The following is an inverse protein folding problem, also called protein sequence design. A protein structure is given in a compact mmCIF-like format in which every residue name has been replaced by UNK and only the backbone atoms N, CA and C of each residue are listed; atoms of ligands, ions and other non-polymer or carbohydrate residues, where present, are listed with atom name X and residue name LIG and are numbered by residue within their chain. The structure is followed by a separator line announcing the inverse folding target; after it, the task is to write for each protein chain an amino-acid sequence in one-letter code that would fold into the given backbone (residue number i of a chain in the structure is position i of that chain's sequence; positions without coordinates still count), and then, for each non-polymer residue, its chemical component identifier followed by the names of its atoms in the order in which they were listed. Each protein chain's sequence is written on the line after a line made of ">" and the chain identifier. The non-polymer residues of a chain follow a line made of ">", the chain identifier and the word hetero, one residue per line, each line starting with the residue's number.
data_IF_479699622934
#
_entry.id   IF_479699622934
#
_cell.length_a   1.000
_cell.length_b   1.000
_cell.length_c   1.000
_cell.angle_alpha   90.00
_cell.angle_beta   90.00
_cell.angle_gamma   90.00
#
_symmetry.space_group_name_H-M   'P 1'
#
loop_
_entity.id
_entity.type
_entity.pdbx_description
1 polymer ?
#
# COMPACT_ATOMS: atom_id res chain seq x y z
N UNK A 1 -8.80 10.45 6.78
CA UNK A 1 -9.54 11.45 6.06
C UNK A 1 -11.48 11.49 5.95
N UNK A 2 -11.76 10.31 6.34
CA UNK A 2 -13.11 9.97 6.21
C UNK A 2 -13.39 10.73 7.74
N UNK A 3 -12.73 10.98 9.02
CA UNK A 3 -13.03 11.74 10.30
C UNK A 3 -12.71 12.95 10.08
N UNK A 4 -11.69 13.58 9.11
CA UNK A 4 -11.48 15.17 8.85
C UNK A 4 -12.92 15.29 8.05
N UNK A 5 -13.81 14.79 7.41
CA UNK A 5 -15.17 14.92 7.08
C UNK A 5 -16.47 14.55 8.19
N UNK A 6 -16.20 14.57 9.32
CA UNK A 6 -17.27 14.52 9.96
C UNK A 6 -18.42 15.77 10.47
N UNK A 7 -19.37 15.78 10.72
CA UNK A 7 -19.90 16.61 11.19
C UNK A 7 -18.98 17.81 11.58
N UNK A 8 -19.93 19.01 11.43
CA UNK A 8 -19.15 20.04 11.85
C UNK A 8 -17.90 20.94 10.72
N UNK A 9 -17.49 20.04 9.80
CA UNK A 9 -16.46 20.54 9.26
C UNK A 9 -16.69 22.11 8.25
N UNK A 10 -16.13 23.29 8.31
CA UNK A 10 -16.48 23.99 7.41
C UNK A 10 -16.70 24.26 6.19
N UNK A 11 -15.42 23.13 5.21
CA UNK A 11 -14.60 23.00 4.45
C UNK A 11 -14.19 21.98 4.89
N UNK A 12 -14.90 20.46 4.15
CA UNK A 12 -14.44 19.38 3.86
C UNK A 12 -14.09 19.14 2.64
N UNK A 13 -12.51 18.10 2.73
CA UNK A 13 -11.91 17.37 1.85
C UNK A 13 -12.59 16.59 1.06
N UNK A 14 -12.95 16.50 -0.25
CA UNK A 14 -13.23 15.54 -1.33
C UNK A 14 -12.39 14.79 -2.05
N UNK A 15 -12.29 13.29 -2.47
CA UNK A 15 -11.60 12.76 -3.14
C UNK A 15 -12.61 12.79 -4.86
N UNK A 16 -11.18 12.65 -5.79
CA UNK A 16 -12.01 12.73 -6.64
C UNK A 16 -11.07 12.30 -7.60
N UNK A 17 -10.18 11.64 -7.17
CA UNK A 17 -9.48 10.59 -8.12
C UNK A 17 -9.13 9.40 -7.38
N UNK A 18 -9.60 8.15 -7.70
CA UNK A 18 -9.01 6.80 -7.44
C UNK A 18 -7.76 6.52 -7.88
N UNK A 19 -6.15 5.79 -7.87
CA UNK A 19 -5.58 5.39 -8.46
C UNK A 19 -5.27 4.04 -7.97
N UNK A 20 -5.23 3.63 -7.17
CA UNK A 20 -4.97 1.91 -6.66
C UNK A 20 -6.08 1.91 -5.55
N UNK A 21 -6.59 0.13 -5.89
CA UNK A 21 -7.36 -0.07 -5.64
C UNK A 21 -7.11 -1.17 -4.67
N UNK A 22 -5.60 -1.77 -4.43
CA UNK A 22 -5.40 -2.81 -3.25
C UNK A 22 -4.13 -2.06 -2.73
N UNK A 23 -4.14 -2.16 -1.13
CA UNK A 23 -2.83 -2.06 -0.05
C UNK A 23 -1.60 -2.08 -1.17
N UNK A 24 -0.76 -1.39 -1.26
CA UNK A 24 0.72 -1.52 -1.54
C UNK A 24 1.43 -1.96 -0.68
N UNK A 25 0.93 -2.31 0.34
CA UNK A 25 2.32 -3.37 1.49
C UNK A 25 2.63 -4.81 1.06
N UNK A 26 3.30 -5.56 1.36
CA UNK A 26 3.60 -6.76 1.70
C UNK A 26 4.20 -7.19 3.02
N UNK A 27 4.36 -8.43 3.65
CA UNK A 27 4.46 -9.02 4.77
C UNK A 27 5.88 -9.47 4.43
N UNK A 28 7.17 -9.21 4.74
CA UNK A 28 8.30 -9.72 4.70
C UNK A 28 8.65 -10.86 5.88
N UNK A 29 9.26 -12.20 5.65
CA UNK A 29 9.37 -12.89 6.75
C UNK A 29 11.00 -12.88 6.85
N UNK A 30 11.45 -13.19 8.07
CA UNK A 30 13.10 -13.48 8.01
C UNK A 30 13.79 -14.79 7.39
N UNK A 31 12.82 -15.89 7.16
CA UNK A 31 12.92 -17.33 6.32
C UNK A 31 11.98 -17.02 5.18
N UNK A 32 12.23 -18.48 4.66
CA UNK A 32 11.70 -18.42 3.47
C UNK A 32 10.86 -19.15 3.64
N UNK A 33 8.87 -18.85 3.40
CA UNK A 33 7.89 -19.63 3.64
C UNK A 33 7.17 -19.67 2.28
N UNK A 34 7.40 -20.74 1.43
CA UNK A 34 6.85 -21.57 0.11
C UNK A 34 5.41 -21.45 0.67
N UNK A 35 4.80 -22.04 2.25
CA UNK A 35 3.40 -22.46 2.24
C UNK A 35 2.99 -21.42 3.71
N UNK A 36 3.39 -19.89 3.31
CA UNK A 36 2.76 -19.21 4.34
C UNK A 36 1.36 -19.67 4.35
N UNK A 37 1.06 -19.60 5.97
CA UNK A 37 -0.33 -19.06 6.55
C UNK A 37 -0.46 -17.92 7.39
N UNK A 38 -1.57 -16.92 7.22
CA UNK A 38 -1.66 -15.99 8.10
C UNK A 38 -1.44 -16.71 9.57
N UNK A 39 -2.00 -17.72 10.19
CA UNK A 39 -1.77 -18.40 11.61
C UNK A 39 -0.37 -18.70 12.21
N UNK A 40 0.53 -18.73 10.68
CA UNK A 40 1.89 -18.44 11.09
C UNK A 40 2.35 -17.40 12.04
N UNK A 41 1.93 -16.32 11.94
CA UNK A 41 2.37 -15.04 12.56
C UNK A 41 1.60 -15.30 14.10
N UNK A 42 0.85 -16.20 13.99
CA UNK A 42 0.69 -15.84 16.05
C UNK A 42 2.02 -16.79 17.27
N UNK A 43 2.40 -16.15 18.11
CA UNK A 43 3.27 -15.86 18.81
C UNK A 43 4.53 -14.98 18.25
N UNK A 44 4.68 -14.32 17.24
CA UNK A 44 5.50 -13.76 16.64
C UNK A 44 5.61 -12.35 17.12
N UNK A 45 6.59 -11.60 16.88
CA UNK A 45 6.69 -10.13 16.71
C UNK A 45 6.82 -10.12 15.08
N UNK A 46 6.01 -8.95 14.79
CA UNK A 46 6.45 -8.19 13.41
C UNK A 46 6.04 -6.85 13.67
N UNK A 47 7.28 -5.88 12.76
CA UNK A 47 6.95 -4.81 12.56
C UNK A 47 5.95 -4.27 11.83
N UNK A 48 4.84 -3.34 12.65
CA UNK A 48 3.66 -3.74 11.70
C UNK A 48 3.40 -1.71 11.48
N UNK A 49 4.71 -1.00 11.47
CA UNK A 49 5.04 0.54 11.20
C UNK A 49 3.77 1.28 12.12
N UNK A 50 3.60 2.38 12.03
CA UNK A 50 3.24 3.60 12.47
C UNK A 50 1.49 3.66 13.03
N UNK A 51 0.97 3.27 14.46
CA UNK A 51 -0.02 3.12 14.70
C UNK A 51 -1.37 4.05 14.07
N UNK A 52 -2.24 3.23 13.33
CA UNK A 52 -3.76 4.08 12.78
C UNK A 52 -3.37 4.82 11.56
N UNK A 53 -2.19 4.12 10.87
CA UNK A 53 -2.03 4.57 9.62
C UNK A 53 -2.74 3.56 8.64
N UNK A 54 -3.36 4.00 7.82
CA UNK A 54 -4.14 2.71 6.41
C UNK A 54 -2.99 1.31 6.45
N UNK A 55 -1.89 1.14 6.38
CA UNK A 55 -1.30 -0.13 5.80
C UNK A 55 -1.36 -0.99 7.17
N UNK A 56 -1.45 -0.42 8.65
CA UNK A 56 -1.71 -0.38 9.81
C UNK A 56 -3.17 -1.56 9.90
N UNK A 57 -4.11 -0.69 9.63
CA UNK A 57 -5.48 -1.00 9.50
C UNK A 57 -5.68 -2.31 8.66
N UNK A 58 -5.19 -2.45 7.39
CA UNK A 58 -5.42 -3.33 6.94
C UNK A 58 -5.05 -4.89 6.92
N UNK A 59 -3.36 -4.48 7.36
CA UNK A 59 -2.89 -5.45 8.46
C UNK A 59 -3.66 -5.98 9.76
N UNK A 60 -4.29 -5.41 10.64
CA UNK A 60 -5.36 -5.91 11.27
C UNK A 60 -6.60 -6.32 11.01
N UNK A 61 -6.83 -5.61 10.04
CA UNK A 61 -8.15 -6.41 9.24
C UNK A 61 -8.02 -7.67 8.62
N UNK A 62 -7.12 -7.92 7.45
CA UNK A 62 -6.74 -9.42 7.18
C UNK A 62 -6.29 -10.73 8.76
N UNK A 63 -5.06 -9.77 9.71
CA UNK A 63 -5.76 -10.97 10.67
C UNK A 63 -6.95 -11.17 11.38
N UNK A 64 -7.90 -10.25 11.38
CA UNK A 64 -8.88 -10.41 11.97
C UNK A 64 -9.92 -11.76 11.08
N UNK A 65 -9.79 -11.23 9.99
CA UNK A 65 -10.80 -11.75 8.42
C UNK A 65 -10.11 -13.53 8.33
N UNK A 66 -8.91 -13.74 9.27
CA UNK A 66 -7.87 -14.95 9.30
C UNK A 66 -8.18 -15.33 11.04
N UNK A 67 -9.09 -14.83 11.96
CA UNK A 67 -9.31 -15.16 13.14
C UNK A 67 -8.50 -15.11 13.98
N UNK A 68 -7.91 -14.29 13.98
CA UNK A 68 -6.34 -14.00 14.51
C UNK A 68 -6.84 -12.65 15.42
N UNK A 69 -6.22 -12.59 16.45
CA UNK A 69 -6.61 -11.69 17.28
C UNK A 69 -5.75 -10.79 17.20
N UNK A 70 -5.48 -9.37 16.53
CA UNK A 70 -4.04 -8.64 16.60
C UNK A 70 -3.34 -7.92 17.76
N UNK A 71 -4.17 -8.45 19.16
CA UNK A 71 -3.96 -7.64 20.12
C UNK A 71 -3.58 -8.94 21.07
N UNK A 72 -3.55 -10.13 21.05
CA UNK A 72 -3.39 -11.62 22.30
C UNK A 72 -2.61 -12.45 21.07
N UNK A 73 -2.92 -12.42 19.94
CA UNK A 73 -2.04 -13.63 19.49
C UNK A 73 -0.73 -13.36 18.69
N UNK A 74 -0.32 -12.53 18.80
CA UNK A 74 0.92 -11.66 18.02
C UNK A 74 1.44 -10.81 18.68
N UNK A 75 2.83 -9.96 18.85
CA UNK A 75 2.74 -8.58 18.89
C UNK A 75 3.18 -7.76 18.02
N UNK A 76 2.60 -6.97 17.50
CA UNK A 76 2.52 -6.03 16.55
C UNK A 76 3.48 -4.88 17.43
N UNK A 77 4.67 -4.82 16.57
CA UNK A 77 5.87 -3.28 16.93
C UNK A 77 5.08 -1.68 16.04
N UNK A 78 4.59 -1.24 17.08
CA UNK A 78 4.19 0.19 16.07
C UNK A 78 4.90 1.42 16.61
N UNK A 79 5.88 1.43 17.26
CA UNK A 79 6.44 2.21 17.76
C UNK A 79 7.43 3.02 16.40
N UNK A 80 8.02 2.50 15.51
CA UNK A 80 8.91 2.57 14.11
C UNK A 80 7.77 2.77 13.16
N UNK A 81 8.24 4.01 12.21
CA UNK A 81 7.75 4.26 11.21
C UNK A 81 7.81 3.50 9.71
N UNK A 82 7.59 3.48 8.78
CA UNK A 82 7.53 2.52 7.44
C UNK A 82 8.83 3.19 6.87
N UNK A 83 9.52 4.21 6.76
CA UNK A 83 10.42 4.41 6.31
C UNK A 83 11.91 4.20 7.03
N UNK A 84 11.72 3.13 8.23
CA UNK A 84 12.37 2.42 9.13
C UNK A 84 12.54 1.50 9.63
N UNK A 85 11.21 0.99 9.24
CA UNK A 85 11.24 -1.00 9.17
C UNK A 85 12.37 -2.05 8.85
N UNK A 86 12.61 -1.39 7.57
CA UNK A 86 13.75 -2.02 6.75
C UNK A 86 15.15 -2.13 7.75
N UNK A 87 14.76 -1.03 8.11
CA UNK A 87 16.37 -1.02 8.56
C UNK A 87 16.32 -1.26 10.35
N UNK A 88 15.31 -1.12 10.86
CA UNK A 88 15.10 -2.00 11.83
C UNK A 88 15.09 -3.21 11.94
N UNK A 89 14.45 -4.28 10.77
CA UNK A 89 14.35 -5.43 10.83
C UNK A 89 15.40 -5.79 10.14
N UNK A 90 16.64 -5.27 9.50
CA UNK A 90 18.42 -6.19 9.45
C UNK A 90 19.03 -5.33 10.31
N UNK A 91 18.77 -4.44 11.34
CA UNK A 91 19.42 -4.13 12.65
C UNK A 91 19.08 -4.81 14.17
N UNK A 92 18.15 -5.80 13.90
CA UNK A 92 17.79 -6.47 15.25
C UNK A 92 16.24 -7.71 15.21
N UNK A 93 17.73 -8.74 15.41
CA UNK A 93 16.53 -9.68 15.22
C UNK A 93 15.23 -10.30 16.02
N UNK A 94 14.67 -9.39 16.64
CA UNK A 94 13.82 -9.52 17.33
C UNK A 94 12.51 -9.86 16.56
N UNK A 95 11.90 -9.13 15.35
CA UNK A 95 10.87 -9.41 14.69
C UNK A 95 11.16 -10.74 13.63
N UNK A 96 10.11 -11.73 13.79
CA UNK A 96 10.12 -12.30 12.46
C UNK A 96 9.69 -11.99 11.37
N UNK A 97 8.65 -10.80 11.55
CA UNK A 97 8.19 -10.22 10.01
C UNK A 97 8.29 -8.94 10.44
N UNK A 98 8.55 -8.17 9.04
CA UNK A 98 7.86 -7.04 8.79
C UNK A 98 6.75 -6.52 7.40
N UNK A 99 6.38 -5.40 8.39
CA UNK A 99 5.31 -5.14 6.72
C UNK A 99 5.60 -4.01 6.14
N UNK A 100 6.09 -3.86 4.73
CA UNK A 100 6.83 -3.29 4.14
C UNK A 100 6.02 -2.65 2.75
N UNK A 101 6.88 -1.38 2.59
CA UNK A 101 6.14 -0.74 1.00
C UNK A 101 7.28 -1.42 0.10
N UNK A 102 7.33 -0.68 -1.11
CA UNK A 102 8.67 -0.78 -2.19
C UNK A 102 8.76 0.70 -1.96
N UNK A 103 10.42 0.65 -2.36
CA UNK A 103 11.14 -0.18 -2.99
C UNK A 103 11.72 -1.60 -1.63
N UNK A 104 11.28 -1.22 -0.43
CA UNK A 104 12.31 -1.61 1.05
C UNK A 104 11.85 -3.13 0.83
N UNK A 105 10.88 -4.05 0.00
CA UNK A 105 10.44 -5.09 0.31
C UNK A 105 11.38 -5.59 -0.79
N UNK A 106 11.67 -5.20 -1.99
CA UNK A 106 12.41 -6.30 -2.90
C UNK A 106 13.73 -5.86 -2.56
N UNK A 107 14.03 -4.52 -1.61
CA UNK A 107 15.63 -4.66 -1.43
C UNK A 107 15.78 -5.62 -0.50
N UNK A 108 14.81 -5.49 0.44
CA UNK A 108 15.41 -7.14 1.53
C UNK A 108 15.33 -8.21 1.09
N UNK A 109 14.45 -8.49 -0.16
CA UNK A 109 14.79 -9.69 -1.01
C UNK A 109 16.11 -10.08 -1.62
N UNK A 110 16.96 -9.25 -2.28
CA UNK A 110 18.30 -8.92 -3.21
C UNK A 110 19.23 -8.95 -1.98
N UNK A 111 18.99 -7.80 -0.87
CA UNK A 111 20.04 -8.28 -0.08
C UNK A 111 19.95 -9.84 0.95
N UNK A 112 19.17 -10.57 0.71
CA UNK A 112 19.06 -11.41 1.32
C UNK A 112 18.62 -11.33 2.67
N UNK A 113 18.32 -10.36 3.33
CA UNK A 113 17.66 -10.36 4.54
C UNK A 113 16.50 -10.53 5.00
N UNK A 114 15.61 -10.43 3.93
CA UNK A 114 13.97 -11.22 3.99
C UNK A 114 13.28 -12.00 2.56
N UNK A 115 12.26 -12.28 2.40
CA UNK A 115 11.33 -12.62 1.70
C UNK A 115 9.96 -12.32 1.85
N UNK A 116 9.28 -12.33 0.92
CA UNK A 116 8.17 -11.28 0.89
C UNK A 116 7.00 -12.52 0.99
N UNK A 117 6.56 -13.21 1.24
CA UNK A 117 5.29 -14.63 1.73
C UNK A 117 3.61 -13.83 1.89
N UNK A 118 3.98 -12.85 1.70
CA UNK A 118 2.49 -12.48 1.26
C UNK A 118 2.00 -10.98 0.86
N UNK A 119 1.37 -10.66 0.03
CA UNK A 119 0.80 -9.43 -0.37
C UNK A 119 -0.45 -9.01 0.55
N UNK A 120 -0.38 -8.08 1.24
CA UNK A 120 -1.60 -7.23 2.26
C UNK A 120 -2.81 -6.83 0.85
N UNK A 121 -2.05 -6.37 0.20
CA UNK A 121 -3.35 -5.99 -0.89
C UNK A 121 -4.25 -6.76 -1.48
N UNK A 122 -3.69 -8.21 -1.58
CA UNK A 122 -4.57 -9.31 -2.41
C UNK A 122 -4.94 -9.94 -1.03
N UNK A 123 -4.42 -9.83 -0.03
CA UNK A 123 -5.34 -10.50 1.09
C UNK A 123 -6.58 -9.37 1.44
N UNK A 124 -6.38 -8.49 1.72
CA UNK A 124 -7.68 -7.64 2.31
C UNK A 124 -8.33 -7.14 1.00
N UNK A 125 -8.46 -7.57 -0.19
CA UNK A 125 -9.57 -7.20 -0.88
C UNK A 125 -8.93 -6.09 -1.70
N UNK A 126 -10.57 -5.49 -2.72
CA UNK A 126 -10.22 -3.96 -3.65
C UNK A 126 -10.96 -3.43 -2.58
N UNK A 127 -9.82 -2.18 -2.37
CA UNK A 127 -10.00 -0.46 -1.04
C UNK A 127 -10.03 0.31 -1.60
N UNK A 128 -10.35 1.33 -2.06
CA UNK A 128 -9.71 2.95 -2.20
C UNK A 128 -8.78 2.99 -1.75
N UNK A 129 -7.37 2.83 -1.68
CA UNK A 129 -6.31 2.82 -0.86
C UNK A 129 -5.43 3.70 -1.16
N UNK A 130 -5.28 4.46 -2.59
CA UNK A 130 -4.73 6.24 -3.20
C UNK A 130 -5.83 6.85 -3.86
N UNK A 131 -5.96 8.10 -3.16
CA UNK A 131 -6.84 8.91 -3.82
C UNK A 131 -6.54 10.30 -3.72
N UNK A 132 -6.66 10.99 -4.66
CA UNK A 132 -6.01 12.31 -4.35
C UNK A 132 -7.61 13.42 -3.80
N UNK A 133 -7.24 14.13 -2.89
CA UNK A 133 -8.36 14.79 -1.80
C UNK A 133 -8.22 16.11 -2.45
N UNK A 134 -8.97 17.30 -2.10
CA UNK A 134 -8.88 18.48 -2.16
C UNK A 134 -9.52 19.14 -1.43
N UNK A 135 -9.38 20.53 -1.23
CA UNK A 135 -11.14 21.08 -0.38
C UNK A 135 -12.14 21.49 -0.94
N UNK A 136 -13.12 21.25 -0.95
CA UNK A 136 -14.86 21.82 -1.48
C UNK A 136 -14.42 22.95 -2.09
N UNK A 137 -14.29 23.99 -1.33
CA UNK A 137 -13.80 25.39 -1.54
C UNK A 137 -12.62 25.48 -3.22
N UNK A 138 -11.77 24.71 -2.53
CA UNK A 138 -10.99 24.78 -3.98
C UNK A 138 -11.16 24.26 -5.02
N UNK A 139 -12.17 23.00 -5.38
CA UNK A 139 -12.74 22.69 -6.24
C UNK A 139 -13.85 23.18 -6.82
N UNK A 140 -14.49 23.84 -6.23
CA UNK A 140 -15.58 24.96 -6.67
C UNK A 140 -14.72 26.18 -7.62
N UNK A 141 -13.75 26.64 -6.99
CA UNK A 141 -12.77 27.46 -7.57
C UNK A 141 -12.02 27.65 -8.49
N UNK A 142 -11.94 26.23 -8.50
CA UNK A 142 -10.46 26.10 -9.58
C UNK A 142 -11.26 24.81 -10.16
N UNK A 143 -12.16 24.38 -11.07
CA UNK A 143 -12.70 23.32 -11.67
C UNK A 143 -12.24 22.68 -12.55
N UNK A 144 -11.48 23.80 -13.22
CA UNK A 144 -10.65 23.08 -14.64
C UNK A 144 -9.67 23.12 -14.52
N UNK A 145 -8.84 23.20 -13.21
CA UNK A 145 -6.77 22.94 -12.94
C UNK A 145 -7.40 20.98 -12.30
N UNK A 146 -8.74 20.87 -11.65
CA UNK A 146 -9.17 19.45 -11.25
C UNK A 146 -9.23 19.02 -12.22
N UNK A 147 -9.72 18.98 -13.20
CA UNK A 147 -10.30 18.65 -14.69
C UNK A 147 -9.27 18.16 -15.23
N UNK A 148 -7.82 19.09 -15.34
CA UNK A 148 -6.98 19.16 -16.30
C UNK A 148 -5.92 18.19 -15.80
N UNK A 149 -5.63 18.22 -14.06
CA UNK A 149 -5.00 17.54 -13.25
C UNK A 149 -5.39 15.99 -13.57
N UNK A 150 -7.20 15.53 -13.46
CA UNK A 150 -7.63 14.31 -13.55
C UNK A 150 -7.70 13.97 -14.96
N UNK A 151 -7.19 14.38 -16.17
CA UNK A 151 -7.49 13.96 -17.24
C UNK A 151 -5.86 13.52 -17.35
N UNK A 152 -4.78 14.61 -16.74
CA UNK A 152 -3.42 14.16 -17.00
C UNK A 152 -3.17 12.85 -16.26
N UNK A 153 -4.07 12.44 -15.12
CA UNK A 153 -3.67 11.16 -14.14
C UNK A 153 -4.19 10.36 -15.08
N UNK A 154 -5.33 10.35 -15.48
CA UNK A 154 -6.28 9.32 -16.49
C UNK A 154 -5.20 9.02 -17.79
N UNK A 155 -4.77 9.89 -18.26
CA UNK A 155 -3.73 9.22 -19.38
C UNK A 155 -2.40 8.51 -18.95
N UNK A 156 -2.07 8.64 -17.67
CA UNK A 156 -0.92 7.88 -16.99
C UNK A 156 -1.56 6.21 -16.79
N UNK A 157 -2.55 6.06 -16.07
CA UNK A 157 -3.73 4.91 -15.84
C UNK A 157 -3.57 4.14 -17.40
N UNK A 158 -4.22 5.14 -18.25
CA UNK A 158 -3.95 4.33 -19.53
C UNK A 158 -2.82 4.15 -20.12
N UNK A 159 -1.61 4.42 -19.87
CA UNK A 159 -0.64 4.27 -20.18
C UNK A 159 -0.15 2.90 -19.49
N UNK A 160 -0.62 2.87 -17.91
CA UNK A 160 -0.13 1.78 -17.38
C UNK A 160 -1.14 0.32 -17.95
N UNK A 161 -1.82 0.64 -18.07
CA UNK A 161 -2.81 -0.70 -18.28
C UNK A 161 -2.85 -0.98 -19.89
N UNK A 162 -1.49 -0.10 -20.88
CA UNK A 162 -1.16 -0.68 -22.23
C UNK A 162 0.24 -1.02 -22.23
N UNK A 163 1.03 -0.93 -21.55
CA UNK A 163 2.35 -1.15 -21.83
C UNK A 163 2.80 -1.96 -20.13
N UNK A 164 3.66 -2.96 -20.78
CA UNK A 164 4.44 -4.03 -20.06
C UNK A 164 5.40 -3.33 -18.88
N UNK A 165 5.94 -4.45 -17.66
CA UNK A 165 5.79 -3.65 -16.52
C UNK A 165 7.57 -3.16 -16.67
N UNK A 166 8.34 -3.64 -17.69
CA UNK A 166 9.41 -3.08 -18.17
C UNK A 166 9.01 -1.91 -18.96
N UNK A 167 8.44 -1.37 -19.53
CA UNK A 167 7.94 -0.16 -20.26
C UNK A 167 7.79 0.88 -19.27
N UNK A 168 6.76 0.61 -18.46
CA UNK A 168 6.29 0.91 -17.17
C UNK A 168 7.73 1.79 -16.46
N UNK A 169 8.25 0.48 -16.16
CA UNK A 169 9.91 0.81 -15.41
C UNK A 169 10.91 2.21 -16.04
N UNK A 170 11.24 1.89 -17.46
CA UNK A 170 12.03 2.90 -17.89
C UNK A 170 11.07 4.25 -18.00
N UNK A 171 10.15 4.66 -18.00
CA UNK A 171 9.66 5.72 -18.25
C UNK A 171 9.55 6.55 -16.73
N UNK A 172 9.57 5.92 -15.81
CA UNK A 172 9.75 5.74 -14.47
C UNK A 172 11.07 6.13 -14.03
N UNK A 173 11.49 5.48 -14.23
CA UNK A 173 13.34 5.15 -13.46
C UNK A 173 13.80 6.73 -13.38
N UNK A 174 13.47 7.65 -14.58
CA UNK A 174 14.23 8.67 -13.89
C UNK A 174 13.70 9.84 -12.64
N UNK A 175 12.72 9.59 -12.14
CA UNK A 175 12.15 9.90 -10.90
C UNK A 175 12.71 9.21 -9.40
N UNK A 176 13.56 7.36 -9.77
CA UNK A 176 14.03 6.65 -9.03
C UNK A 176 15.22 6.26 -8.51
N UNK A 177 15.83 7.82 -8.76
CA UNK A 177 17.15 7.83 -9.40
C UNK A 177 18.63 7.06 -8.54
N UNK A 178 18.20 6.28 -7.13
CA UNK A 178 19.00 5.85 -6.38
C UNK A 178 18.45 3.60 -6.52
N UNK A 179 17.28 3.66 -7.91
CA UNK A 179 17.03 2.44 -7.73
C UNK A 179 17.27 1.84 -9.17
N UNK A 180 18.12 0.47 -8.88
CA UNK A 180 18.50 0.17 -10.53
C UNK A 180 17.19 -0.10 -11.23
N UNK A 181 17.18 -0.31 -12.42
CA UNK A 181 16.25 -0.92 -13.37
C UNK A 181 15.48 -2.15 -13.09
N UNK A 182 16.09 -2.95 -12.73
CA UNK A 182 15.70 -4.55 -12.55
C UNK A 182 14.86 -4.61 -11.66
N UNK A 183 15.32 -3.54 -10.27
CA UNK A 183 14.47 -3.52 -8.98
C UNK A 183 13.47 -2.86 -9.62
N UNK A 184 13.19 -1.67 -10.25
CA UNK A 184 11.68 -1.01 -10.69
C UNK A 184 11.23 -1.86 -11.25
N UNK A 185 11.61 -2.55 -12.43
CA UNK A 185 11.09 -3.64 -12.92
C UNK A 185 9.79 -4.39 -12.21
N UNK A 186 10.92 -4.99 -11.32
CA UNK A 186 10.76 -6.00 -10.13
C UNK A 186 9.37 -6.09 -9.28
N UNK A 187 9.13 -3.97 -9.11
CA UNK A 187 8.89 -3.36 -8.08
C UNK A 187 7.05 -3.48 -9.34
N UNK A 188 7.24 -2.84 -10.00
CA UNK A 188 6.38 -2.67 -11.10
C UNK A 188 5.41 -3.54 -11.45
N UNK A 189 6.25 -5.00 -11.38
CA UNK A 189 5.68 -6.16 -11.82
C UNK A 189 4.76 -6.66 -11.02
N UNK A 190 5.37 -6.59 -9.85
CA UNK A 190 4.99 -7.02 -8.16
C UNK A 190 3.54 -6.26 -8.62
N UNK A 191 3.33 -4.79 -8.25
CA UNK A 191 2.31 -4.53 -8.81
C UNK A 191 1.22 -4.21 -9.74
N UNK A 192 1.30 -4.61 -10.73
CA UNK A 192 1.18 -4.91 -12.22
C UNK A 192 0.07 -6.45 -11.92
N UNK A 193 0.60 -7.38 -11.16
CA UNK A 193 0.15 -8.92 -11.14
C UNK A 193 -0.66 -8.83 -10.13
N UNK A 194 -0.42 -7.72 -9.07
CA UNK A 194 -1.79 -8.01 -8.04
C UNK A 194 -2.58 -7.31 -8.63
N UNK A 195 -2.70 -6.42 -9.60
CA UNK A 195 -3.83 -5.76 -9.82
C UNK A 195 -3.92 -4.69 -9.37
N UNK A 196 -3.28 -3.93 -8.63
CA UNK A 196 -2.87 -2.38 -7.92
C UNK A 196 -3.72 -1.30 -8.78
N UNK A 197 -3.26 -0.78 -9.76
CA UNK A 197 -3.92 0.23 -10.59
C UNK A 197 -5.10 -0.04 -10.85
N UNK A 198 -5.93 0.80 -10.86
CA UNK A 198 -7.60 1.01 -11.39
C UNK A 198 -7.41 0.90 -12.94
N UNK A 199 -8.31 0.36 -14.07
CA UNK A 199 -8.59 1.06 -15.15
C UNK A 199 -8.79 2.64 -15.37
N UNK A 200 -9.75 2.97 -14.37
CA UNK A 200 -10.46 4.15 -14.14
C UNK A 200 -9.94 5.01 -12.86
N UNK A 201 -10.40 6.54 -12.81
CA UNK A 201 -10.27 7.01 -11.71
C UNK A 201 -11.33 7.10 -10.87
N UNK A 202 -11.90 6.59 -10.95
CA UNK A 202 -13.60 6.37 -10.55
C UNK A 202 -13.52 5.79 -8.97
N UNK A 203 -14.05 6.25 -8.04
CA UNK A 203 -14.16 6.03 -6.68
C UNK A 203 -15.42 4.86 -6.60
N UNK A 204 -15.19 3.42 -6.27
CA UNK A 204 -15.98 2.17 -6.62
C UNK A 204 -16.47 2.38 -4.78
N UNK A 205 -17.82 2.34 -5.14
CA UNK A 205 -18.74 2.09 -3.78
C UNK A 205 -18.42 1.03 -3.41
N UNK A 206 -18.26 -0.17 -3.43
CA UNK A 206 -18.66 -1.96 -2.93
C UNK A 206 -17.08 -1.50 -1.84
N UNK A 207 -15.81 -0.88 -2.78
CA UNK A 207 -14.89 -0.65 -2.44
C UNK A 207 -14.50 -0.17 -1.11
N UNK A 208 -15.20 1.37 -1.49
CA UNK A 208 -15.37 2.22 0.21
C UNK A 208 -16.38 1.62 1.15
N UNK A 209 -17.17 0.38 0.91
CA UNK A 209 -18.47 0.22 1.93
C UNK A 209 -17.30 -1.01 2.42
N UNK A 210 -16.49 -1.47 1.77
CA UNK A 210 -15.47 -2.78 2.89
C UNK A 210 -14.17 -1.96 3.54
N UNK A 211 -14.03 -0.47 2.85
CA UNK A 211 -13.15 0.23 3.81
C UNK A 211 -13.74 0.35 5.22
N UNK A 212 -15.11 0.61 5.24
CA UNK A 212 -15.49 0.98 6.45
C UNK A 212 -16.01 -0.21 7.23
N UNK A 213 -15.85 -1.44 6.83
CA UNK A 213 -16.29 -2.27 7.70
C UNK A 213 -15.40 -2.76 9.04
#
# INVERSE_FOLDING_TARGET
>A
SIYACQEGATDPAVNFAQLTQRAGNFLVAREEMPDFKWEDLKGKKVLGGRKGGMPEMVFEYILKKNGIDPQKDLTIDQSIDFGSTAAAFTGDDSAAYTVEFEPSATILEKEGAGHVVASLGEASGYVPYTSYSVKTSYMKENPEIIQKFTNALQKGMDYVQSHTPEEIAEVIAPQFKETDIDTITTIVRRYYDQDTWKENLIFEKDSFELLQD
#
